data_IF_188873338253
#
_entry.id   IF_188873338253
#
_cell.length_a   1.000
_cell.length_b   1.000
_cell.length_c   1.000
_cell.angle_alpha   90.00
_cell.angle_beta   90.00
_cell.angle_gamma   90.00
#
_symmetry.space_group_name_H-M   'P 1'
#
loop_
_entity.id
_entity.type
_entity.pdbx_description
1 polymer ?
#
# COMPACT_ATOMS: atom_id res chain seq x y z
N UNK A 1 30.08 79.24 4.77
CA UNK A 1 30.65 77.71 3.94
C UNK A 1 29.96 77.10 4.90
N UNK A 2 28.71 75.88 4.28
CA UNK A 2 27.82 75.11 4.94
C UNK A 2 26.99 74.67 3.89
N UNK A 3 26.56 73.22 4.69
CA UNK A 3 25.43 72.27 4.30
C UNK A 3 25.44 71.56 2.62
N UNK A 4 26.85 71.39 2.09
CA UNK A 4 26.87 70.41 0.91
C UNK A 4 27.30 69.23 1.19
N UNK A 5 27.86 69.15 2.37
CA UNK A 5 28.84 67.75 2.91
C UNK A 5 28.03 66.74 3.82
N UNK A 6 26.85 67.60 4.58
CA UNK A 6 25.92 66.95 5.62
C UNK A 6 24.66 66.28 4.72
N UNK A 7 24.47 66.10 3.45
CA UNK A 7 23.40 65.24 2.53
C UNK A 7 23.84 64.36 2.07
N UNK A 8 25.75 64.00 1.73
CA UNK A 8 25.56 62.96 0.84
C UNK A 8 26.19 61.99 2.27
N UNK A 9 26.44 62.60 3.41
CA UNK A 9 26.68 61.16 5.12
C UNK A 9 25.17 60.78 5.26
N UNK A 10 24.10 61.15 5.08
CA UNK A 10 22.83 61.06 5.52
C UNK A 10 21.99 59.56 4.15
N UNK A 11 22.53 59.74 2.89
CA UNK A 11 22.18 59.06 2.31
C UNK A 11 22.71 57.62 2.25
N UNK A 12 24.15 57.88 2.19
CA UNK A 12 25.24 56.36 2.75
C UNK A 12 24.57 55.36 3.69
N UNK A 13 24.08 56.70 4.87
CA UNK A 13 23.68 55.19 5.90
C UNK A 13 22.84 54.89 5.91
N UNK A 14 21.10 55.51 4.85
CA UNK A 14 20.10 55.36 5.13
C UNK A 14 19.73 54.26 3.90
N UNK A 15 20.80 54.09 2.79
CA UNK A 15 21.03 52.63 1.84
C UNK A 15 21.54 51.18 2.90
N UNK A 16 22.81 51.55 3.76
CA UNK A 16 23.09 50.46 4.13
C UNK A 16 22.07 50.04 5.30
N UNK A 17 21.35 51.07 6.22
CA UNK A 17 20.47 50.41 7.13
C UNK A 17 18.89 49.49 6.62
N UNK A 18 18.92 50.18 4.78
CA UNK A 18 18.00 49.53 4.30
C UNK A 18 17.91 48.22 3.61
N UNK A 19 19.49 48.15 3.28
CA UNK A 19 19.80 46.49 2.80
C UNK A 19 20.00 45.81 3.74
N UNK A 20 20.13 46.38 5.11
CA UNK A 20 20.42 45.03 6.40
C UNK A 20 19.08 44.61 6.66
N UNK A 21 17.80 44.42 6.41
CA UNK A 21 16.67 44.56 6.87
C UNK A 21 15.75 43.24 5.84
N UNK A 22 16.52 42.77 4.44
CA UNK A 22 16.36 42.16 3.57
C UNK A 22 17.09 40.36 3.24
N UNK A 23 17.61 40.38 4.35
CA UNK A 23 18.61 39.18 4.33
C UNK A 23 18.27 38.39 5.13
N UNK A 24 16.83 38.60 5.87
CA UNK A 24 16.15 37.34 6.40
C UNK A 24 15.40 36.53 5.76
N UNK A 25 14.92 36.26 4.64
CA UNK A 25 14.28 35.07 4.14
C UNK A 25 14.76 34.62 3.27
N UNK A 26 15.26 33.60 3.46
CA UNK A 26 15.81 32.25 2.42
C UNK A 26 16.34 31.33 3.03
N UNK A 27 15.49 30.75 4.41
CA UNK A 27 15.57 29.08 4.69
C UNK A 27 15.17 28.33 3.71
N UNK A 28 15.54 28.41 2.48
CA UNK A 28 15.33 27.72 1.47
C UNK A 28 15.12 26.06 2.19
N UNK A 29 13.57 25.55 1.75
CA UNK A 29 13.37 24.14 1.71
C UNK A 29 14.23 23.47 1.02
N UNK A 30 15.04 22.66 2.01
CA UNK A 30 15.09 21.40 2.05
C UNK A 30 14.80 20.03 2.95
N UNK A 31 13.28 20.19 2.43
CA UNK A 31 12.80 18.77 2.14
C UNK A 31 13.15 18.38 1.41
N UNK A 32 13.79 16.80 1.61
CA UNK A 32 14.02 16.34 1.15
C UNK A 32 13.00 14.72 0.66
N UNK A 33 12.84 14.28 -0.99
CA UNK A 33 11.58 13.33 -0.87
C UNK A 33 12.39 12.05 -0.67
N UNK A 34 11.46 11.29 0.47
CA UNK A 34 11.79 9.67 0.59
C UNK A 34 11.34 9.01 -0.41
N UNK A 35 12.39 8.27 -1.60
CA UNK A 35 12.68 7.45 -2.45
C UNK A 35 11.52 6.09 -3.00
N UNK A 36 10.74 6.41 -1.53
CA UNK A 36 9.58 5.47 -0.97
C UNK A 36 9.70 4.96 -0.09
N UNK A 37 8.42 4.52 0.21
CA UNK A 37 8.32 3.81 1.69
C UNK A 37 8.04 2.29 1.89
N UNK A 38 8.32 1.35 2.86
CA UNK A 38 8.42 -0.15 2.78
C UNK A 38 7.74 -0.25 4.27
N UNK A 39 6.48 -1.47 4.18
CA UNK A 39 6.71 -2.32 5.80
C UNK A 39 6.85 -3.24 5.67
N UNK A 40 7.67 -3.76 7.27
CA UNK A 40 8.41 -4.94 7.09
C UNK A 40 7.43 -5.69 7.95
N UNK A 41 7.19 -6.66 7.77
CA UNK A 41 6.15 -7.23 9.20
C UNK A 41 6.89 -8.64 10.32
N UNK A 42 7.06 -8.46 11.61
CA UNK A 42 7.89 -9.16 11.97
C UNK A 42 7.25 -10.29 13.09
N UNK A 43 5.59 -9.42 13.21
CA UNK A 43 4.82 -10.44 14.05
C UNK A 43 4.72 -12.25 13.80
N UNK A 44 4.30 -12.48 14.48
CA UNK A 44 4.04 -14.13 14.91
C UNK A 44 3.63 -13.98 12.95
N UNK A 45 3.62 -16.11 12.68
CA UNK A 45 2.84 -16.02 11.75
C UNK A 45 1.45 -16.48 11.43
N UNK A 46 0.17 -15.97 12.30
CA UNK A 46 -1.41 -15.85 12.49
C UNK A 46 -1.30 -14.35 12.37
N UNK A 47 -0.17 -13.27 12.75
CA UNK A 47 -0.30 -12.01 12.57
C UNK A 47 -0.07 -11.17 11.45
N UNK A 48 -0.36 -10.00 10.89
CA UNK A 48 -0.34 -9.54 10.11
C UNK A 48 -0.58 -7.87 9.77
N UNK A 49 0.66 -7.03 9.75
CA UNK A 49 0.10 -5.79 9.53
C UNK A 49 -0.36 -5.33 8.42
N UNK A 50 -2.18 -5.34 8.22
CA UNK A 50 -2.75 -5.08 6.94
C UNK A 50 -2.70 -4.55 5.77
N UNK A 51 -2.32 -2.81 7.19
CA UNK A 51 -1.95 -0.96 6.80
C UNK A 51 -1.59 -0.68 7.43
N UNK A 52 -0.63 0.41 6.84
CA UNK A 52 0.02 1.56 7.58
C UNK A 52 -0.17 2.68 7.00
N UNK A 53 0.36 3.57 8.28
CA UNK A 53 0.66 5.36 7.74
C UNK A 53 1.43 5.85 8.69
N UNK A 54 1.96 6.55 7.54
CA UNK A 54 3.61 7.36 8.10
C UNK A 54 3.05 8.91 8.15
N UNK A 55 2.85 9.72 8.97
CA UNK A 55 2.02 11.12 9.28
C UNK A 55 1.50 11.46 7.96
N UNK A 56 0.08 10.39 8.09
CA UNK A 56 -0.91 10.00 7.21
C UNK A 56 -0.10 9.66 5.93
N UNK A 57 0.56 9.47 5.71
CA UNK A 57 1.12 8.92 4.36
C UNK A 57 0.59 7.53 4.24
N UNK A 58 -0.42 7.05 3.60
CA UNK A 58 -0.45 5.89 3.43
C UNK A 58 0.33 4.42 2.43
N UNK A 59 1.53 3.42 3.38
CA UNK A 59 1.88 2.85 3.05
C UNK A 59 1.20 1.66 2.57
N UNK A 60 1.70 0.37 1.89
CA UNK A 60 1.05 -0.59 1.30
C UNK A 60 1.29 -2.08 2.63
N UNK A 61 0.39 -3.01 2.52
CA UNK A 61 0.72 -4.30 3.17
C UNK A 61 1.55 -4.16 3.61
N UNK A 62 2.53 -4.47 5.08
CA UNK A 62 3.64 -5.09 5.36
C UNK A 62 3.88 -6.27 4.99
N UNK A 63 5.37 -6.17 4.68
CA UNK A 63 5.89 -7.94 4.88
C UNK A 63 7.16 -8.20 4.57
N UNK A 64 7.96 -8.10 3.55
CA UNK A 64 9.50 -8.38 3.38
C UNK A 64 9.92 -7.28 3.02
N UNK A 65 9.53 -6.35 2.89
CA UNK A 65 9.67 -4.72 2.75
C UNK A 65 9.64 -4.25 0.99
N UNK A 66 8.79 -3.97 0.30
CA UNK A 66 8.25 -3.44 -0.84
C UNK A 66 7.94 -2.07 -0.63
N UNK A 67 9.59 -0.91 -0.88
CA UNK A 67 9.58 0.31 -0.77
C UNK A 67 8.80 1.14 -1.93
N UNK A 68 7.70 0.89 -2.36
CA UNK A 68 7.03 1.23 -3.72
C UNK A 68 5.73 2.03 -3.96
N UNK A 69 5.72 2.85 -2.80
CA UNK A 69 4.77 3.82 -2.16
C UNK A 69 5.78 5.03 -1.70
N UNK A 70 4.77 6.30 -2.19
CA UNK A 70 5.46 7.70 -1.64
C UNK A 70 5.66 7.91 -0.46
N UNK A 71 6.79 7.88 0.45
CA UNK A 71 7.12 8.56 1.65
C UNK A 71 6.60 9.82 2.25
N UNK A 72 6.70 9.85 3.23
CA UNK A 72 6.13 11.27 3.57
C UNK A 72 7.81 11.82 3.81
N UNK A 73 7.49 13.35 3.60
CA UNK A 73 8.53 14.17 3.61
C UNK A 73 9.28 14.18 4.91
N UNK A 74 10.14 14.08 5.21
CA UNK A 74 11.42 14.25 5.93
C UNK A 74 12.34 15.42 6.11
N UNK A 75 13.06 15.90 6.69
CA UNK A 75 14.11 16.75 7.44
C UNK A 75 15.25 16.41 6.56
N UNK A 76 16.06 17.06 5.74
CA UNK A 76 17.17 16.57 4.68
C UNK A 76 18.51 16.24 5.99
N UNK A 77 18.61 16.59 6.91
CA UNK A 77 19.32 16.19 8.28
C UNK A 77 18.66 15.73 9.35
N UNK A 78 19.21 14.64 9.54
CA UNK A 78 18.75 13.80 11.16
C UNK A 78 19.30 15.05 11.99
N UNK A 79 18.49 14.89 13.07
CA UNK A 79 18.66 15.66 14.12
C UNK A 79 17.99 14.69 15.56
N UNK A 80 18.71 14.71 16.65
CA UNK A 80 18.01 13.96 17.91
C UNK A 80 16.27 14.28 17.91
N UNK A 81 15.30 13.74 18.68
CA UNK A 81 14.06 13.52 18.86
C UNK A 81 12.91 13.83 18.01
N UNK A 82 13.53 13.43 16.27
CA UNK A 82 12.89 13.56 15.41
C UNK A 82 11.76 12.28 15.72
N UNK A 83 10.52 12.43 15.16
CA UNK A 83 9.43 11.62 15.59
C UNK A 83 8.33 11.38 14.08
N UNK A 84 7.71 10.10 13.91
CA UNK A 84 7.18 10.30 13.01
C UNK A 84 5.52 9.67 13.87
N UNK A 85 4.43 9.87 13.37
CA UNK A 85 3.37 9.18 13.66
C UNK A 85 3.18 8.20 12.95
N UNK A 86 2.93 7.11 13.72
CA UNK A 86 2.53 5.66 12.96
C UNK A 86 1.56 4.97 12.78
N UNK A 87 0.67 4.89 12.38
CA UNK A 87 -0.67 4.42 12.36
C UNK A 87 -0.60 2.84 12.16
N UNK A 88 -0.91 1.65 12.27
CA UNK A 88 -1.17 0.63 11.83
C UNK A 88 -2.23 -0.43 12.26
N UNK A 89 -2.77 -1.19 11.58
CA UNK A 89 -3.83 -2.32 11.95
C UNK A 89 -3.21 -3.93 11.92
N UNK A 90 -3.31 -4.40 12.73
CA UNK A 90 -2.98 -6.04 12.99
C UNK A 90 -3.91 -6.92 12.68
N UNK A 91 -3.85 -7.61 11.92
CA UNK A 91 -4.65 -8.84 11.86
C UNK A 91 -4.66 -10.34 12.16
N UNK A 92 -5.07 -10.49 12.87
CA UNK A 92 -4.74 -12.26 13.62
C UNK A 92 -5.71 -13.03 12.90
N UNK A 93 -5.22 -13.73 11.80
CA UNK A 93 -5.38 -14.23 10.58
C UNK A 93 -6.30 -15.70 11.62
N UNK A 94 -5.90 -16.12 12.38
CA UNK A 94 -6.51 -17.60 12.88
C UNK A 94 -7.97 -16.99 13.73
N UNK A 95 -7.79 -16.00 14.63
CA UNK A 95 -9.15 -15.97 15.39
C UNK A 95 -10.00 -14.60 14.64
N UNK A 96 -9.45 -14.39 13.45
CA UNK A 96 -10.36 -13.21 12.82
C UNK A 96 -10.38 -12.03 13.86
N UNK A 97 -9.72 -11.53 14.01
CA UNK A 97 -9.76 -10.28 15.35
C UNK A 97 -8.57 -9.42 14.57
N UNK A 98 -9.11 -8.50 14.52
CA UNK A 98 -8.41 -6.77 13.83
C UNK A 98 -7.88 -6.09 15.14
N UNK A 99 -7.01 -5.37 15.27
CA UNK A 99 -6.58 -4.44 16.38
C UNK A 99 -5.81 -2.83 15.22
N UNK A 100 -5.95 -2.18 15.68
CA UNK A 100 -5.45 -0.86 15.60
C UNK A 100 -4.67 0.22 16.71
N UNK A 101 -3.72 0.08 16.06
CA UNK A 101 -2.01 0.50 16.95
C UNK A 101 -2.01 1.54 16.37
N UNK A 102 -1.36 2.79 17.22
CA UNK A 102 -0.51 3.98 16.75
C UNK A 102 0.26 4.52 17.55
N UNK A 103 1.76 5.13 17.41
CA UNK A 103 2.48 5.53 18.39
C UNK A 103 3.20 6.69 17.38
N UNK A 104 3.86 7.39 17.98
CA UNK A 104 5.25 8.77 17.73
C UNK A 104 6.26 7.83 17.94
N UNK A 105 6.80 7.31 16.44
CA UNK A 105 8.22 6.94 16.59
C UNK A 105 9.17 7.48 16.33
N UNK A 106 10.31 6.93 17.17
CA UNK A 106 11.42 8.21 16.82
C UNK A 106 12.20 7.51 15.61
N UNK A 107 12.58 8.59 14.60
CA UNK A 107 13.27 8.30 13.23
C UNK A 107 14.99 8.16 13.49
N UNK A 108 15.12 6.98 12.88
CA UNK A 108 16.88 6.34 13.30
C UNK A 108 17.67 7.65 12.50
N UNK A 109 18.87 7.31 12.98
CA UNK A 109 19.76 8.11 12.60
C UNK A 109 20.11 8.06 10.95
N UNK A 110 20.26 8.36 10.01
CA UNK A 110 20.14 8.40 8.79
C UNK A 110 21.27 9.83 7.78
N UNK A 111 21.75 9.02 6.84
CA UNK A 111 22.84 9.60 6.51
C UNK A 111 22.49 10.90 5.49
N UNK A 112 23.07 11.82 5.07
CA UNK A 112 22.86 13.13 4.21
C UNK A 112 21.98 12.84 3.20
N UNK A 113 22.35 11.79 2.69
CA UNK A 113 21.62 11.28 1.24
C UNK A 113 20.05 10.58 1.24
N UNK A 114 19.86 10.74 2.61
CA UNK A 114 18.66 9.97 2.75
C UNK A 114 18.58 8.77 2.07
N UNK A 115 16.94 7.88 1.28
CA UNK A 115 16.99 7.14 1.62
C UNK A 115 15.31 6.94 1.49
N UNK A 116 15.15 5.39 1.28
CA UNK A 116 13.87 4.91 1.45
C UNK A 116 13.61 5.00 3.24
N UNK A 117 11.94 5.04 2.93
CA UNK A 117 11.47 5.02 4.86
C UNK A 117 11.21 3.20 5.05
N UNK A 118 11.66 2.80 5.91
CA UNK A 118 11.12 1.53 5.99
C UNK A 118 10.66 1.38 7.68
N UNK A 119 9.62 1.02 7.58
CA UNK A 119 8.77 0.81 8.93
C UNK A 119 9.01 -0.95 9.50
N UNK A 120 9.32 -1.13 10.29
CA UNK A 120 9.81 -2.42 10.91
C UNK A 120 8.33 -2.50 12.26
N UNK A 121 7.51 -3.49 12.01
CA UNK A 121 6.24 -4.16 13.10
C UNK A 121 7.40 -5.40 13.38
N UNK A 122 7.68 -4.96 14.62
CA UNK A 122 8.53 -6.50 15.46
C UNK A 122 7.69 -6.81 16.21
N UNK A 123 7.83 -8.73 16.85
CA UNK A 123 7.49 -8.91 16.74
C UNK A 123 7.18 -8.89 18.59
N UNK A 124 7.72 -8.14 19.18
CA UNK A 124 7.68 -8.05 20.25
C UNK A 124 6.73 -6.69 20.60
N UNK A 125 6.44 -6.22 19.79
CA UNK A 125 5.40 -4.81 19.47
C UNK A 125 5.63 -3.64 19.39
N UNK A 126 6.77 -3.44 19.27
CA UNK A 126 7.81 -2.35 18.88
C UNK A 126 7.90 -2.27 17.42
N UNK A 127 7.99 -0.73 17.16
CA UNK A 127 8.04 -0.31 15.98
C UNK A 127 9.20 0.70 15.49
N UNK A 128 10.03 0.38 14.87
CA UNK A 128 11.17 1.02 14.27
C UNK A 128 11.29 1.88 12.65
N UNK A 129 11.74 3.18 12.43
CA UNK A 129 11.14 3.71 11.68
C UNK A 129 12.70 4.42 11.14
N UNK A 130 13.32 3.26 9.97
CA UNK A 130 15.13 2.90 9.15
C UNK A 130 14.67 4.15 7.84
N UNK A 131 15.62 4.86 7.79
CA UNK A 131 15.49 5.45 6.47
C UNK A 131 17.16 5.31 5.78
N UNK A 132 16.99 4.40 4.53
CA UNK A 132 17.84 3.76 4.23
C UNK A 132 18.35 3.95 2.85
N UNK A 133 19.48 4.18 2.00
CA UNK A 133 19.53 4.17 0.29
C UNK A 133 19.52 2.55 0.47
N UNK A 134 19.92 1.27 0.91
CA UNK A 134 19.82 -0.13 0.46
C UNK A 134 18.53 -0.84 1.40
N UNK A 135 18.13 -1.66 0.41
CA UNK A 135 16.99 -2.17 1.38
C UNK A 135 17.36 -3.49 2.08
N UNK A 136 15.90 -3.95 2.79
CA UNK A 136 16.15 -4.53 4.12
C UNK A 136 17.21 -6.09 3.90
N UNK A 137 17.20 -6.69 2.60
CA UNK A 137 18.28 -7.41 2.19
C UNK A 137 19.75 -7.30 2.13
N UNK A 138 20.00 -5.82 1.70
CA UNK A 138 21.45 -5.76 2.21
C UNK A 138 22.16 -5.83 3.12
N UNK A 139 23.86 -6.00 3.56
CA UNK A 139 24.43 -6.51 4.35
C UNK A 139 24.62 -5.45 5.59
N UNK A 140 24.43 -4.24 4.84
CA UNK A 140 24.84 -3.05 5.52
C UNK A 140 23.77 -2.51 5.95
N UNK A 141 22.28 -3.02 5.83
CA UNK A 141 20.85 -2.41 6.04
C UNK A 141 20.94 -1.96 7.49
N UNK A 142 20.90 -0.78 7.88
CA UNK A 142 20.58 -0.84 9.45
C UNK A 142 19.52 -1.43 10.16
N UNK A 143 18.74 -1.49 9.60
CA UNK A 143 17.34 -2.57 10.40
C UNK A 143 17.51 -3.56 10.63
N UNK A 144 16.80 -4.37 11.13
CA UNK A 144 16.85 -5.77 11.87
C UNK A 144 17.07 -6.89 10.44
N UNK A 145 18.25 -7.94 10.75
CA UNK A 145 17.72 -8.83 9.54
C UNK A 145 17.15 -10.29 10.13
N UNK A 146 16.70 -10.28 10.90
CA UNK A 146 15.99 -11.35 11.87
C UNK A 146 14.75 -11.81 10.69
N UNK A 147 14.75 -13.27 10.73
CA UNK A 147 14.14 -14.14 9.46
C UNK A 147 12.80 -13.34 9.72
N UNK A 148 11.97 -12.66 8.68
CA UNK A 148 10.89 -12.09 8.45
C UNK A 148 10.06 -13.84 8.73
N UNK A 149 8.70 -14.48 9.46
CA UNK A 149 7.93 -15.41 9.27
C UNK A 149 7.32 -15.34 8.01
N UNK A 150 7.17 -16.70 7.65
CA UNK A 150 6.24 -16.88 6.52
C UNK A 150 4.83 -16.68 6.84
N UNK A 151 4.46 -15.79 6.56
CA UNK A 151 2.87 -15.61 7.50
C UNK A 151 1.85 -16.31 5.98
N UNK A 152 1.37 -17.41 6.24
CA UNK A 152 0.36 -17.95 5.83
C UNK A 152 -1.48 -16.80 6.60
N UNK A 153 -1.54 -16.17 5.73
CA UNK A 153 -1.64 -16.10 4.09
C UNK A 153 -1.59 -14.68 3.18
N UNK A 154 -0.28 -13.91 3.76
CA UNK A 154 -0.06 -12.72 3.10
C UNK A 154 0.07 -13.38 1.36
N UNK A 155 0.39 -14.19 0.94
CA UNK A 155 0.43 -14.49 -0.44
C UNK A 155 -1.45 -14.87 -0.43
N UNK A 156 -2.58 -14.68 0.42
CA UNK A 156 -4.28 -14.56 -0.59
C UNK A 156 -4.77 -14.55 0.19
N UNK A 157 -3.97 -12.62 0.97
CA UNK A 157 -4.70 -11.37 0.86
C UNK A 157 -4.48 -10.62 -0.54
N UNK A 158 -5.34 -9.93 -1.19
CA UNK A 158 -5.22 -8.83 -2.07
C UNK A 158 -4.32 -7.94 -1.40
N UNK A 159 -2.92 -7.61 -2.14
CA UNK A 159 -2.07 -6.07 -2.25
C UNK A 159 -3.45 -4.95 -3.14
N UNK A 160 -2.95 -3.37 -2.46
CA UNK A 160 -3.57 -3.13 -3.53
C UNK A 160 -2.68 -2.96 -4.79
N UNK A 161 -1.51 -3.76 -5.36
CA UNK A 161 -1.44 -4.48 -6.53
C UNK A 161 -1.23 -5.89 -6.20
N UNK A 162 -2.36 -6.61 -6.89
CA UNK A 162 -1.97 -7.81 -6.62
C UNK A 162 -1.88 -8.45 -8.62
N UNK A 163 -0.79 -8.93 -8.39
CA UNK A 163 -0.31 -9.48 -10.24
C UNK A 163 -0.66 -11.23 -10.03
N UNK A 164 -1.12 -11.56 -9.30
CA UNK A 164 -1.60 -12.59 -9.58
C UNK A 164 -3.54 -13.12 -10.12
N UNK A 165 -4.26 -11.70 -9.91
CA UNK A 165 -5.48 -11.37 -10.22
C UNK A 165 -5.46 -10.03 -11.18
N UNK A 166 -4.26 -10.38 -11.79
CA UNK A 166 -4.26 -9.03 -12.77
C UNK A 166 -5.30 -8.92 -14.10
N UNK A 167 -5.82 -10.03 -14.25
CA UNK A 167 -7.03 -9.90 -15.53
C UNK A 167 -8.23 -9.96 -14.24
N UNK A 168 -8.40 -10.04 -13.55
CA UNK A 168 -9.67 -9.49 -12.46
C UNK A 168 -9.64 -8.21 -12.01
N UNK A 169 -8.67 -7.39 -11.46
CA UNK A 169 -7.94 -6.37 -11.20
C UNK A 169 -8.57 -5.46 -12.71
N UNK A 170 -7.77 -5.84 -13.73
CA UNK A 170 -7.96 -4.96 -14.78
C UNK A 170 -9.67 -5.10 -15.46
N UNK A 171 -10.53 -5.89 -14.59
CA UNK A 171 -12.18 -6.09 -14.86
C UNK A 171 -12.65 -4.71 -14.26
N UNK A 172 -12.40 -4.86 -12.73
CA UNK A 172 -12.16 -3.64 -12.18
C UNK A 172 -12.48 -2.63 -12.28
N UNK A 173 -11.13 -2.36 -12.85
CA UNK A 173 -10.35 -0.89 -13.08
C UNK A 173 -11.74 -0.72 -14.15
N UNK A 174 -11.54 -1.61 -14.99
CA UNK A 174 -12.56 -0.74 -16.24
C UNK A 174 -14.02 -0.42 -15.69
N UNK A 175 -14.27 -1.28 -14.76
CA UNK A 175 -16.13 -0.52 -14.39
C UNK A 175 -15.91 0.16 -13.66
N UNK A 176 -14.79 0.41 -12.56
CA UNK A 176 -14.70 1.61 -11.95
C UNK A 176 -14.32 2.85 -12.47
N UNK A 177 -14.39 3.15 -13.62
CA UNK A 177 -13.39 4.18 -14.89
C UNK A 177 -14.82 4.56 -15.34
N UNK A 178 -15.81 3.39 -16.38
CA UNK A 178 -16.77 3.43 -16.59
C UNK A 178 -17.50 4.22 -15.87
N UNK A 179 -17.67 3.73 -13.91
CA UNK A 179 -18.39 4.41 -13.50
C UNK A 179 -18.23 5.67 -12.94
N UNK A 180 -16.86 6.58 -12.87
CA UNK A 180 -16.67 7.61 -12.23
C UNK A 180 -16.40 8.27 -13.66
N UNK A 181 -16.68 7.99 -14.40
CA UNK A 181 -16.82 8.74 -16.28
C UNK A 181 -17.29 9.83 -15.80
N UNK A 182 -18.38 10.31 -15.63
CA UNK A 182 -19.46 11.42 -14.81
C UNK A 182 -19.44 11.81 -14.23
N UNK A 183 -18.73 11.72 -12.86
CA UNK A 183 -18.21 11.94 -11.83
C UNK A 183 -17.61 13.77 -11.69
N UNK A 184 -17.88 14.55 -10.79
CA UNK A 184 -17.16 15.83 -10.56
C UNK A 184 -15.81 16.17 -10.65
N UNK A 185 -15.43 14.89 -9.77
CA UNK A 185 -13.78 14.89 -9.78
C UNK A 185 -13.87 12.81 -9.91
N UNK A 186 -13.22 12.50 -11.81
CA UNK A 186 -13.08 11.19 -11.76
C UNK A 186 -11.61 10.55 -11.16
N UNK A 187 -10.93 11.25 -11.05
CA UNK A 187 -9.67 10.99 -10.21
C UNK A 187 -9.42 10.47 -8.93
N UNK A 188 -10.58 11.38 -7.85
CA UNK A 188 -11.01 11.49 -6.77
C UNK A 188 -12.25 9.96 -6.45
N UNK A 189 -12.82 9.79 -7.54
CA UNK A 189 -14.00 9.07 -7.34
C UNK A 189 -12.65 7.59 -7.64
N UNK A 190 -12.23 7.24 -8.32
CA UNK A 190 -11.37 5.98 -9.07
C UNK A 190 -10.63 5.51 -7.89
N UNK A 191 -9.80 6.28 -7.15
CA UNK A 191 -9.17 6.31 -5.71
C UNK A 191 -10.10 5.82 -4.93
N UNK A 192 -11.46 6.59 -4.45
CA UNK A 192 -12.51 5.92 -3.77
C UNK A 192 -12.93 4.13 -3.85
N UNK A 193 -13.40 4.11 -5.08
CA UNK A 193 -13.89 3.25 -5.38
C UNK A 193 -12.39 2.12 -5.71
N UNK A 194 -11.71 2.27 -5.49
CA UNK A 194 -10.24 1.60 -5.83
C UNK A 194 -10.24 0.58 -4.31
N UNK A 195 -9.74 1.64 -3.61
CA UNK A 195 -9.94 1.57 -1.81
C UNK A 195 -11.38 0.91 -1.72
N UNK A 196 -12.54 0.99 -1.85
CA UNK A 196 -13.90 0.13 -1.20
C UNK A 196 -13.26 -1.59 -2.02
N UNK A 197 -12.90 -1.67 -3.35
CA UNK A 197 -12.80 -2.93 -4.22
C UNK A 197 -11.51 -3.95 -3.85
N UNK A 198 -10.55 -3.13 -3.18
CA UNK A 198 -9.53 -3.62 -2.01
C UNK A 198 -10.36 -4.19 -1.11
N UNK A 199 -11.43 -3.27 -0.33
CA UNK A 199 -11.45 -3.38 1.42
C UNK A 199 -12.78 -4.66 1.07
N UNK A 200 -13.38 -4.68 -0.51
CA UNK A 200 -14.58 -5.66 -0.49
C UNK A 200 -13.57 -7.31 -0.67
N UNK A 201 -12.73 -6.96 -1.37
CA UNK A 201 -11.80 -8.28 -1.45
C UNK A 201 -11.11 -8.74 -0.23
N UNK A 202 -11.06 -8.15 0.64
CA UNK A 202 -10.32 -8.60 2.07
C UNK A 202 -10.95 -8.86 3.01
N UNK A 203 -12.09 -8.45 2.34
CA UNK A 203 -13.44 -9.24 3.24
C UNK A 203 -13.90 -10.74 3.07
N UNK A 204 -13.48 -10.56 1.55
CA UNK A 204 -13.90 -12.07 1.13
C UNK A 204 -12.79 -13.04 1.47
N UNK A 205 -11.64 -12.37 1.93
CA UNK A 205 -10.62 -13.29 2.22
C UNK A 205 -10.42 -13.81 3.60
N UNK A 206 -10.90 -12.64 4.00
CA UNK A 206 -11.47 -12.70 6.03
C UNK A 206 -12.65 -13.64 6.06
N UNK A 207 -13.54 -14.11 5.05
CA UNK A 207 -14.55 -14.87 5.19
C UNK A 207 -14.18 -16.58 4.56
N UNK A 208 -13.00 -16.49 3.53
CA UNK A 208 -12.67 -17.76 3.15
C UNK A 208 -11.36 -18.32 4.02
N UNK A 209 -10.63 -17.81 4.01
CA UNK A 209 -9.05 -17.94 4.47
C UNK A 209 -8.60 -18.72 5.60
N UNK A 210 -9.70 -18.05 6.72
CA UNK A 210 -9.75 -18.74 8.21
C UNK A 210 -9.79 -20.32 8.19
N UNK A 211 -10.60 -20.48 7.36
CA UNK A 211 -11.14 -22.00 6.91
C UNK A 211 -9.93 -23.15 6.85
N UNK A 212 -8.86 -22.47 6.18
CA UNK A 212 -7.38 -23.13 6.54
C UNK A 212 -6.41 -23.01 6.96
N UNK A 213 -7.09 -22.36 8.17
CA UNK A 213 -6.09 -22.52 9.52
C UNK A 213 -6.31 -23.97 10.41
N UNK A 214 -7.22 -24.45 10.12
CA UNK A 214 -7.72 -25.99 10.58
C UNK A 214 -6.89 -27.31 9.99
N UNK A 215 -6.06 -27.05 8.76
CA UNK A 215 -5.04 -28.00 7.91
C UNK A 215 -3.76 -28.14 9.21
N UNK A 216 -4.46 -29.66 9.18
CA UNK A 216 -3.15 -30.31 9.69
C UNK A 216 -1.66 -30.94 8.89
N UNK A 217 -1.68 -31.00 7.30
CA UNK A 217 -0.81 -31.26 6.44
C UNK A 217 -0.79 -30.37 5.65
N UNK A 218 0.09 -30.09 4.87
CA UNK A 218 0.87 -29.28 3.64
C UNK A 218 -0.07 -29.50 2.64
N UNK A 219 -0.57 -30.76 2.42
CA UNK A 219 -1.65 -30.86 1.43
C UNK A 219 -2.78 -30.34 1.45
N UNK A 220 -3.59 -30.70 2.39
CA UNK A 220 -5.03 -29.98 2.86
C UNK A 220 -4.80 -28.21 3.16
N UNK A 221 -3.50 -28.19 4.04
CA UNK A 221 -3.76 -26.25 3.12
C UNK A 221 -3.30 -25.89 1.91
N UNK A 222 -2.88 -26.63 1.08
CA UNK A 222 -2.61 -26.08 -0.76
C UNK A 222 -4.46 -26.02 -1.08
N UNK A 223 -4.99 -27.31 -1.24
CA UNK A 223 -6.30 -27.54 -0.99
C UNK A 223 -6.91 -26.65 -0.58
N UNK A 224 -7.10 -26.42 0.77
CA UNK A 224 -7.88 -25.54 1.61
C UNK A 224 -7.68 -23.90 0.62
N UNK A 225 -6.14 -23.25 0.27
CA UNK A 225 -6.09 -22.39 -0.32
C UNK A 225 -6.68 -22.10 -1.67
N UNK A 226 -6.68 -23.48 -2.26
CA UNK A 226 -6.88 -23.27 -3.64
C UNK A 226 -8.83 -23.02 -3.76
N UNK A 227 -9.60 -23.98 -2.48
CA UNK A 227 -10.98 -23.61 -2.54
C UNK A 227 -11.12 -22.18 -2.37
N UNK A 228 -10.57 -21.41 -1.05
CA UNK A 228 -10.20 -20.28 -0.58
C UNK A 228 -10.21 -19.48 -1.92
N UNK A 229 -9.34 -19.48 -2.82
CA UNK A 229 -8.78 -18.34 -4.09
C UNK A 229 -10.20 -18.67 -5.21
N UNK A 230 -10.77 -20.10 -5.35
CA UNK A 230 -11.67 -19.80 -6.02
C UNK A 230 -13.60 -19.06 -5.28
N UNK A 231 -13.87 -19.39 -3.65
CA UNK A 231 -14.82 -19.09 -3.66
C UNK A 231 -14.72 -17.43 -3.49
N UNK A 232 -12.98 -16.60 -3.42
CA UNK A 232 -13.01 -15.44 -3.30
C UNK A 232 -13.50 -14.73 -4.55
N UNK A 233 -13.08 -15.40 -6.43
CA UNK A 233 -13.33 -15.02 -7.13
C UNK A 233 -14.63 -15.42 -7.54
N UNK A 234 -14.89 -16.07 -6.86
CA UNK A 234 -16.88 -16.50 -7.51
C UNK A 234 -17.34 -15.30 -6.51
N UNK A 235 -17.07 -14.74 -5.57
CA UNK A 235 -17.89 -13.49 -4.89
C UNK A 235 -17.10 -12.40 -5.42
N UNK A 236 -16.13 -12.03 -6.11
CA UNK A 236 -15.71 -10.72 -6.53
C UNK A 236 -16.98 -10.82 -8.03
N UNK A 237 -16.63 -11.83 -8.83
CA UNK A 237 -17.71 -12.19 -9.96
C UNK A 237 -19.27 -11.79 -9.74
N UNK A 238 -19.73 -12.38 -8.32
CA UNK A 238 -21.15 -12.51 -7.87
C UNK A 238 -21.35 -10.59 -7.80
N UNK A 239 -20.02 -9.92 -7.35
CA UNK A 239 -20.42 -8.38 -7.23
C UNK A 239 -20.52 -7.65 -8.65
N UNK A 240 -19.33 -7.50 -8.90
CA UNK A 240 -19.36 -7.32 -10.46
C UNK A 240 -20.66 -7.69 -11.31
N UNK A 241 -20.95 -8.54 -11.24
CA UNK A 241 -22.44 -9.34 -12.03
C UNK A 241 -23.70 -8.48 -11.27
N UNK A 242 -23.72 -8.31 -10.16
CA UNK A 242 -25.10 -7.06 -9.56
C UNK A 242 -24.45 -5.70 -9.66
N UNK A 243 -22.91 -5.57 -9.95
CA UNK A 243 -22.92 -3.86 -9.97
C UNK A 243 -23.38 -3.78 -11.36
N UNK A 244 -22.75 -4.41 -12.78
CA UNK A 244 -23.02 -4.37 -14.15
C UNK A 244 -22.98 -5.61 -14.57
N UNK A 245 -24.60 -5.96 -14.87
CA UNK A 245 -25.42 -7.33 -15.22
C UNK A 245 -25.22 -7.66 -16.85
N UNK A 246 -24.40 -5.88 -17.86
CA UNK A 246 -24.86 -6.58 -18.88
C UNK A 246 -23.10 -6.81 -19.32
N UNK A 247 -22.24 -7.32 -18.56
CA UNK A 247 -20.89 -7.25 -18.70
C UNK A 247 -20.54 -8.89 -19.49
N UNK A 248 -19.81 -8.98 -20.72
CA UNK A 248 -20.63 -10.45 -21.56
C UNK A 248 -19.88 -11.38 -20.25
N UNK A 249 -19.42 -11.52 -19.44
CA UNK A 249 -18.93 -12.84 -18.56
C UNK A 249 -20.27 -13.17 -17.04
N UNK A 250 -20.95 -12.00 -17.57
CA UNK A 250 -22.55 -12.39 -16.44
C UNK A 250 -23.49 -12.80 -17.32
N UNK A 251 -23.50 -12.55 -18.71
CA UNK A 251 -24.26 -13.66 -19.52
C UNK A 251 -24.16 -14.95 -19.96
N UNK A 252 -25.02 -15.22 -19.83
CA UNK A 252 -25.08 -16.87 -19.69
C UNK A 252 -24.87 -17.04 -21.49
N UNK A 253 -24.23 -18.00 -22.06
CA UNK A 253 -23.66 -18.53 -23.30
C UNK A 253 -25.09 -19.12 -23.64
N UNK A 254 -25.36 -18.98 -24.62
CA UNK A 254 -26.62 -19.89 -25.55
C UNK A 254 -25.47 -21.31 -25.62
N UNK A 255 -26.05 -22.45 -25.17
CA UNK A 255 -25.39 -23.79 -25.92
C UNK A 255 -25.98 -24.33 -26.41
N UNK A 256 -25.41 -23.95 -27.93
CA UNK A 256 -25.91 -24.44 -28.94
C UNK A 256 -25.99 -25.84 -28.79
N UNK A 257 -27.13 -26.74 -28.46
CA UNK A 257 -27.38 -27.92 -28.40
C UNK A 257 -27.48 -28.57 -29.65
N UNK A 258 -26.43 -29.45 -30.41
CA UNK A 258 -26.40 -30.30 -31.34
C UNK A 258 -27.15 -31.64 -31.24
N UNK A 259 -28.10 -30.71 -32.55
CA UNK A 259 -29.17 -32.30 -32.64
C UNK A 259 -28.43 -33.43 -32.85
N UNK A 260 -28.71 -34.65 -32.42
CA UNK A 260 -28.50 -35.88 -32.59
C UNK A 260 -28.69 -36.44 -33.78
N UNK A 261 -27.67 -36.89 -34.52
CA UNK A 261 -27.49 -37.20 -35.94
C UNK A 261 -28.10 -38.67 -36.04
N UNK A 262 -29.24 -39.33 -36.25
CA UNK A 262 -29.97 -40.71 -35.64
C UNK A 262 -28.83 -41.28 -37.63
N UNK A 263 -27.65 -42.06 -36.95
CA UNK A 263 -27.03 -43.06 -37.88
C UNK A 263 -28.52 -44.00 -38.17
N UNK A 264 -28.91 -44.20 -39.38
CA UNK A 264 -29.63 -45.18 -39.53
C UNK A 264 -29.06 -45.99 -40.21
N UNK A 265 -28.02 -47.08 -39.72
CA UNK A 265 -27.46 -48.14 -40.40
C UNK A 265 -28.31 -49.27 -40.97
N UNK A 266 -28.50 -49.26 -42.12
CA UNK A 266 -28.91 -50.34 -43.38
C UNK A 266 -28.28 -51.43 -42.67
N UNK A 267 -29.08 -53.02 -42.26
CA UNK A 267 -28.25 -54.32 -42.50
C UNK A 267 -29.28 -55.11 -43.89
N UNK A 268 -28.60 -54.95 -44.89
CA UNK A 268 -29.31 -56.05 -46.19
C UNK A 268 -28.80 -57.57 -45.78
N UNK A 269 -29.43 -58.58 -46.11
CA UNK A 269 -28.98 -59.47 -46.71
C UNK A 269 -29.09 -59.71 -48.16
#
# INVERSE_FOLDING_TARGET
MTNRKLRAWRAAFGVALLAALTACQSAGKEERFGYGMGGIDHLADNLSVTDFWVNGAAGQQAGTGNAGVQAPLLPAKWRPGMTVHVVWDVRDWQHDKGSTYEADVPVEPYPEEGGALWVHFLADGTVRVVVANHGPRAPDYPGPHDPIPRKQPWYMYPARGDRRDLNEQLLDDRIIKQRCSSASDPALCEKQEDEKALDDQRADARRYLPKCASATTGYDLEECKKNARQSMRAARFARRCKAVPSLPECTPKKTTTGTPQHDAGVTGQ
#
